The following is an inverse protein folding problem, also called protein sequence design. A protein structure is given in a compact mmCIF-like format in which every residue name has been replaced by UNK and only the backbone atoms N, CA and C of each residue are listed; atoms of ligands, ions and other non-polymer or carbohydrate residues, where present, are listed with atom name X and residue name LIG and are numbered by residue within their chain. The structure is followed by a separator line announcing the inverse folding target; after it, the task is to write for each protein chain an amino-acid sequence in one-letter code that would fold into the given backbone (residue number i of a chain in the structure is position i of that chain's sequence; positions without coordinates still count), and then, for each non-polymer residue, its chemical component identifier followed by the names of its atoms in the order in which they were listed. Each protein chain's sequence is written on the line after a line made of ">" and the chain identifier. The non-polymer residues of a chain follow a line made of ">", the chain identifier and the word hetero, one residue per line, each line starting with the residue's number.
data_IF_566739972362
#
_entry.id   IF_566739972362
#
_cell.length_a   1.000
_cell.length_b   1.000
_cell.length_c   1.000
_cell.angle_alpha   90.00
_cell.angle_beta   90.00
_cell.angle_gamma   90.00
#
_symmetry.space_group_name_H-M   'P 1'
#
loop_
_entity.id
_entity.type
_entity.pdbx_description
1 polymer ?
#
# COMPACT_ATOMS: atom_id res chain seq x y z
N UNK A 1 -2.12 -9.33 20.67
CA UNK A 1 -1.42 -8.69 20.17
C UNK A 1 -1.87 -7.29 19.29
N UNK A 2 -2.07 -6.30 19.81
CA UNK A 2 -2.79 -5.20 19.12
C UNK A 2 -1.80 -5.00 17.64
N UNK A 3 -2.31 -5.03 16.63
CA UNK A 3 -1.62 -5.03 15.36
C UNK A 3 -1.83 -3.54 14.61
N UNK A 4 -2.08 -2.48 15.48
CA UNK A 4 -2.87 -1.15 15.40
C UNK A 4 -1.49 -0.31 15.57
N UNK A 5 -0.48 -0.82 15.86
CA UNK A 5 0.62 0.39 15.87
C UNK A 5 1.81 -0.20 14.54
N UNK A 6 1.33 -1.15 14.48
CA UNK A 6 2.41 -2.13 13.39
C UNK A 6 1.65 -1.61 11.99
N UNK A 7 0.31 -1.35 11.74
CA UNK A 7 0.05 -0.98 10.53
C UNK A 7 0.42 0.45 10.50
N UNK A 8 0.32 1.41 11.07
CA UNK A 8 0.53 2.78 10.91
C UNK A 8 1.65 3.14 10.83
N UNK A 9 2.89 2.16 11.72
CA UNK A 9 4.38 2.29 10.84
C UNK A 9 4.98 2.21 9.82
N UNK A 10 4.19 0.93 9.74
CA UNK A 10 4.14 0.64 7.70
C UNK A 10 3.57 1.69 7.00
N UNK A 11 2.27 2.13 7.19
CA UNK A 11 1.91 3.13 5.87
C UNK A 11 2.75 4.14 6.06
N UNK A 12 2.92 4.86 7.20
CA UNK A 12 4.10 6.17 7.48
C UNK A 12 5.31 5.65 6.59
N UNK A 13 5.79 4.36 6.39
CA UNK A 13 7.32 3.85 5.74
C UNK A 13 6.93 4.34 4.27
N UNK A 14 5.86 3.61 3.58
CA UNK A 14 5.56 4.01 2.84
C UNK A 14 5.65 5.07 2.39
N UNK A 15 4.30 5.93 2.75
CA UNK A 15 4.50 7.13 2.36
C UNK A 15 5.64 8.30 2.18
N UNK A 16 6.53 8.08 3.45
CA UNK A 16 7.65 8.89 3.77
C UNK A 16 8.89 8.27 2.49
N UNK A 17 8.53 6.97 2.11
CA UNK A 17 9.41 6.94 0.96
C UNK A 17 9.34 7.71 -0.55
N UNK A 18 7.79 7.50 -0.68
CA UNK A 18 7.31 8.32 -1.80
C UNK A 18 7.51 9.87 -1.92
N UNK A 19 7.17 10.23 -0.68
CA UNK A 19 7.46 11.58 -0.39
C UNK A 19 9.29 12.36 -0.69
N UNK A 20 9.80 11.69 0.12
CA UNK A 20 11.14 11.54 -0.58
C UNK A 20 12.00 11.47 -1.25
N UNK A 21 11.73 10.38 -1.93
CA UNK A 21 11.74 10.25 -3.98
C UNK A 21 11.31 10.91 -4.95
N UNK A 22 10.19 12.02 -3.97
CA UNK A 22 9.02 12.90 -5.17
C UNK A 22 8.27 11.99 -6.14
N UNK A 23 7.80 11.03 -5.86
CA UNK A 23 7.03 10.29 -6.26
C UNK A 23 5.65 10.33 -6.01
N UNK A 24 4.61 10.81 -7.19
CA UNK A 24 3.25 11.24 -6.89
C UNK A 24 2.46 9.91 -7.01
N UNK A 25 1.26 10.41 -5.90
CA UNK A 25 0.83 9.25 -5.07
C UNK A 25 -0.83 10.13 -4.49
N UNK A 26 -1.47 8.79 -4.58
CA UNK A 26 -2.69 9.38 -3.77
C UNK A 26 -2.78 8.49 -2.78
N UNK A 27 -3.17 9.02 -0.98
CA UNK A 27 -3.55 8.33 -0.47
C UNK A 27 -5.00 7.94 -0.40
N UNK A 28 -5.85 6.63 -0.16
CA UNK A 28 -6.61 6.17 -0.08
C UNK A 28 -7.47 5.62 1.39
N UNK A 29 -8.06 6.45 1.96
CA UNK A 29 -8.06 6.29 3.05
C UNK A 29 -9.18 5.37 3.31
N UNK A 30 -9.67 3.77 3.35
CA UNK A 30 -10.77 2.83 3.98
C UNK A 30 -11.40 2.59 5.40
N UNK A 31 -11.02 3.38 6.22
CA UNK A 31 -11.45 3.43 7.79
C UNK A 31 -12.86 3.69 7.64
N UNK A 32 -13.76 4.02 7.05
CA UNK A 32 -14.84 5.12 6.71
C UNK A 32 -15.17 4.23 5.55
N UNK A 33 -14.35 3.90 3.91
CA UNK A 33 -15.04 3.66 2.97
C UNK A 33 -15.08 2.63 3.07
N UNK A 34 -16.41 1.67 3.22
CA UNK A 34 -16.68 -0.23 3.15
C UNK A 34 -16.06 -0.65 1.64
N UNK A 35 -16.94 0.48 0.67
CA UNK A 35 -17.10 -0.02 -0.65
C UNK A 35 -15.33 0.21 -1.21
N UNK A 36 -14.83 1.37 -0.63
CA UNK A 36 -13.17 1.13 -1.12
C UNK A 36 -12.08 -0.28 -0.33
N UNK A 37 -13.00 -0.37 0.79
CA UNK A 37 -12.23 -1.85 1.37
C UNK A 37 -12.44 -2.83 0.53
N UNK A 38 -13.83 -3.10 0.46
CA UNK A 38 -14.72 -4.35 -0.35
C UNK A 38 -13.64 -4.41 -1.39
N UNK A 39 -13.14 -3.46 -2.55
CA UNK A 39 -12.93 -3.02 -3.31
C UNK A 39 -11.27 -3.59 -3.37
N UNK A 40 -10.80 -2.90 -2.56
CA UNK A 40 -8.84 -2.97 -1.82
C UNK A 40 -9.01 -5.05 -1.96
N UNK A 41 -9.78 -5.66 -0.95
CA UNK A 41 -9.94 -7.05 -0.98
C UNK A 41 -10.23 -7.75 -2.20
N UNK A 42 -11.24 -7.59 -3.49
CA UNK A 42 -11.66 -8.12 -4.09
C UNK A 42 -10.16 -8.02 -5.33
N UNK A 43 -9.63 -6.98 -5.24
CA UNK A 43 -8.48 -6.27 -6.61
C UNK A 43 -7.11 -6.85 -5.60
N UNK A 44 -6.80 -7.62 -4.36
CA UNK A 44 -5.57 -8.57 -3.99
C UNK A 44 -5.58 -9.58 -4.61
N UNK A 45 -4.76 -10.15 -5.35
CA UNK A 45 -4.73 -11.85 -5.70
C UNK A 45 -4.55 -12.82 -4.59
N UNK A 46 -5.52 -13.69 -4.68
CA UNK A 46 -5.94 -14.75 -3.92
C UNK A 46 -5.14 -15.54 -3.08
N UNK A 47 -3.74 -15.70 -3.30
CA UNK A 47 -2.14 -16.05 -3.01
C UNK A 47 -1.60 -15.22 -1.97
N UNK A 48 -1.59 -13.84 -2.23
CA UNK A 48 -1.60 -12.29 -1.34
C UNK A 48 -2.63 -12.25 -0.37
N UNK A 49 -3.70 -12.84 0.30
CA UNK A 49 -4.97 -13.27 1.05
C UNK A 49 -3.87 -13.80 2.23
N UNK A 50 -4.00 -13.05 3.54
CA UNK A 50 -3.73 -13.73 4.69
C UNK A 50 -4.76 -15.27 5.07
N UNK A 51 -3.91 -16.20 5.59
CA UNK A 51 -4.27 -17.03 5.66
C UNK A 51 -5.29 -17.18 7.46
N UNK A 52 -5.65 -16.00 7.92
CA UNK A 52 -7.09 -15.37 8.53
C UNK A 52 -6.98 -14.03 9.00
N UNK A 53 -8.20 -13.87 8.63
CA UNK A 53 -8.48 -12.63 8.47
C UNK A 53 -8.56 -11.80 7.39
N UNK A 54 -8.86 -10.62 7.05
CA UNK A 54 -8.76 -9.78 6.21
C UNK A 54 -7.21 -8.97 5.95
N UNK A 55 -7.07 -8.72 4.60
CA UNK A 55 -5.82 -7.98 4.23
C UNK A 55 -5.89 -7.02 5.27
N UNK A 56 -4.69 -6.38 5.46
CA UNK A 56 -4.41 -4.94 6.30
C UNK A 56 -3.56 -3.53 5.32
N UNK A 57 -3.58 -2.99 5.21
CA UNK A 57 -3.08 -1.19 4.38
C UNK A 57 -1.54 -1.45 5.36
N UNK A 58 -0.50 -1.27 4.86
CA UNK A 58 -0.76 -0.53 3.90
C UNK A 58 -1.01 -1.81 1.92
N UNK A 59 -1.51 -0.99 1.12
CA UNK A 59 -1.65 -2.02 0.24
C UNK A 59 -1.16 -0.88 -1.55
N UNK A 60 -0.25 -1.47 -1.91
CA UNK A 60 -0.41 -0.72 -3.37
C UNK A 60 -0.77 -0.90 -4.35
N UNK A 61 -0.85 -0.27 -5.23
CA UNK A 61 -1.77 -0.05 -6.65
C UNK A 61 -1.44 0.52 -7.63
N UNK A 62 -0.98 0.54 -8.78
CA UNK A 62 -0.93 1.16 -9.67
C UNK A 62 -2.39 1.17 -10.79
N UNK A 63 -3.35 2.12 -10.68
CA UNK A 63 -4.41 2.81 -11.00
C UNK A 63 -5.61 1.85 -10.70
N UNK A 64 -5.68 0.33 -11.05
CA UNK A 64 -6.43 -0.91 -10.86
C UNK A 64 -5.56 -2.30 -10.40
N UNK A 65 -4.20 -2.25 -11.20
CA UNK A 65 -3.26 -3.24 -11.06
C UNK A 65 -2.73 -3.41 -9.89
N UNK A 66 -2.52 -4.72 -8.63
CA UNK A 66 -2.28 -4.52 -7.55
C UNK A 66 -0.67 -5.05 -7.59
N UNK A 67 -0.21 -3.73 -6.90
CA UNK A 67 1.69 -3.78 -7.18
C UNK A 67 2.11 -5.17 -5.90
N UNK A 68 1.68 -4.40 -4.66
CA UNK A 68 2.30 -5.04 -3.99
C UNK A 68 1.33 -5.11 -2.05
N UNK A 69 1.97 -5.49 -1.12
CA UNK A 69 1.42 -5.14 -0.05
C UNK A 69 3.16 -4.73 0.75
N UNK A 70 3.26 -4.24 1.96
CA UNK A 70 4.20 -3.57 3.14
C UNK A 70 5.32 -4.54 2.24
N UNK A 71 5.04 -5.86 2.95
CA UNK A 71 6.20 -6.63 2.54
C UNK A 71 7.00 -7.02 0.93
N UNK A 72 6.44 -6.82 0.10
CA UNK A 72 6.71 -6.66 -1.16
C UNK A 72 7.28 -5.11 -1.74
N UNK A 73 6.98 -4.31 -0.65
CA UNK A 73 7.53 -2.64 -1.15
C UNK A 73 8.89 -2.70 -0.05
N UNK A 74 8.93 -3.40 1.19
CA UNK A 74 9.99 -3.50 1.86
C UNK A 74 11.26 -4.17 1.01
N UNK A 75 10.73 -5.64 0.42
CA UNK A 75 11.93 -6.50 -0.56
C UNK A 75 12.53 -5.73 -1.43
N UNK A 76 11.44 -4.85 -2.12
CA UNK A 76 11.90 -3.84 -3.28
C UNK A 76 12.57 -3.08 -2.87
N UNK A 77 12.63 -2.35 -1.53
CA UNK A 77 13.78 -1.52 -1.05
C UNK A 77 14.50 -2.16 -0.83
N UNK A 78 14.75 -3.12 -0.06
CA UNK A 78 16.23 -4.25 0.34
C UNK A 78 16.63 -4.27 -1.15
N UNK A 79 16.20 -4.59 -2.03
CA UNK A 79 16.70 -4.89 -3.31
C UNK A 79 17.03 -3.73 -4.36
N UNK A 80 16.95 -2.38 -4.04
CA UNK A 80 16.89 -1.51 -4.50
C UNK A 80 15.84 -1.39 -6.13
N UNK A 81 15.09 -1.86 -5.92
CA UNK A 81 13.88 -2.15 -6.75
C UNK A 81 12.79 -1.31 -7.12
N UNK A 82 12.96 -0.83 -6.24
CA UNK A 82 11.31 0.43 -5.73
C UNK A 82 10.76 0.64 -7.19
N UNK A 83 11.47 1.66 -7.55
CA UNK A 83 11.12 1.75 -9.03
C UNK A 83 10.30 1.36 -10.21
N UNK A 84 11.16 -0.06 -10.49
CA UNK A 84 9.97 -1.16 -10.95
C UNK A 84 9.19 -1.40 -10.69
N UNK A 85 9.17 -2.06 -9.12
CA UNK A 85 8.32 -2.77 -8.27
C UNK A 85 6.74 -1.30 -8.65
N UNK A 86 7.11 -0.14 -8.55
CA UNK A 86 5.99 0.83 -8.80
C UNK A 86 5.56 0.95 -10.25
N UNK A 87 6.45 0.63 -11.18
CA UNK A 87 6.17 0.40 -12.00
C UNK A 87 6.84 1.71 -12.99
N UNK A 88 7.68 2.50 -12.60
CA UNK A 88 7.79 3.59 -13.13
C UNK A 88 9.27 3.42 -13.91
N UNK A 89 9.52 2.34 -14.18
CA UNK A 89 10.98 2.60 -14.88
C UNK A 89 11.24 3.25 -16.81
N UNK A 90 9.81 3.81 -16.69
CA UNK A 90 9.56 4.11 -18.46
C UNK A 90 9.28 5.41 -18.13
N UNK A 91 7.73 5.99 -17.68
CA UNK A 91 7.50 7.21 -17.50
C UNK A 91 7.14 7.46 -16.07
N UNK A 92 7.73 8.93 -15.60
CA UNK A 92 7.16 9.62 -14.22
C UNK A 92 5.67 10.04 -14.37
N UNK A 93 5.10 9.98 -15.11
CA UNK A 93 3.47 10.11 -15.16
C UNK A 93 2.47 9.49 -14.17
N UNK A 94 3.32 7.91 -14.09
CA UNK A 94 1.90 7.15 -13.19
C UNK A 94 2.11 7.50 -11.78
N UNK A 95 0.75 7.21 -11.40
CA UNK A 95 0.16 7.61 -10.23
C UNK A 95 -0.08 6.40 -10.11
N UNK A 96 0.91 6.61 -8.28
CA UNK A 96 0.71 5.19 -7.65
C UNK A 96 -0.47 5.72 -6.17
N UNK A 97 -1.25 4.18 -6.38
CA UNK A 97 -2.58 4.62 -5.01
C UNK A 97 -1.80 3.65 -3.86
N UNK A 98 -1.91 4.63 -2.48
CA UNK A 98 -1.41 3.96 -1.48
C UNK A 98 -2.65 3.83 -0.52
N UNK A 99 -3.48 2.82 -0.48
CA UNK A 99 -4.45 2.37 0.42
C UNK A 99 -3.92 2.48 1.88
N UNK A 100 -4.58 3.31 2.62
CA UNK A 100 -4.35 3.37 4.43
C UNK A 100 -5.56 3.25 5.04
N UNK A 101 -5.45 3.05 6.12
CA UNK A 101 -6.34 3.02 7.21
C UNK A 101 -6.10 3.97 8.65
N UNK A 102 -6.68 4.93 9.11
CA UNK A 102 -6.91 5.79 10.36
C UNK A 102 -7.13 4.96 11.28
N UNK A 103 -6.39 4.67 11.85
CA UNK A 103 -6.59 4.52 13.58
C UNK A 103 -7.70 5.75 14.17
N UNK A 104 -8.25 5.65 14.45
CA UNK A 104 -9.09 6.25 15.76
C UNK A 104 -8.13 7.40 16.24
N UNK A 105 -8.00 8.70 16.24
CA UNK A 105 -7.52 9.67 17.03
C UNK A 105 -7.58 8.89 18.46
N UNK A 106 -6.55 8.66 19.56
CA UNK A 106 -6.36 9.46 20.66
C UNK A 106 -4.76 9.02 21.27
#
# INVERSE_FOLDING_TARGET
>A
MSTRPRVKKRQQAVVGFLEANRILFEEVDITMLEDQRLWMYRNIPEEKHPGKGNPLPPQIFNGDEYLGDYEDFFQSKENNTVFSFLGLNSDPTVQVRQIHEHTARD
#
